data_IF_771688793875
#
_entry.id   IF_771688793875
#
_cell.length_a   1.000
_cell.length_b   1.000
_cell.length_c   1.000
_cell.angle_alpha   90.00
_cell.angle_beta   90.00
_cell.angle_gamma   90.00
#
_symmetry.space_group_name_H-M   'P 1'
#
loop_
_entity.id
_entity.type
_entity.pdbx_description
1 polymer ?
#
# COMPACT_ATOMS: atom_id res chain seq x y z
N UNK A 1 -4.66 -6.84 11.84
CA UNK A 1 -4.43 -5.43 12.71
C UNK A 1 -4.31 -4.46 11.78
N UNK A 2 -4.90 -3.31 11.61
CA UNK A 2 -5.01 -2.74 10.73
C UNK A 2 -3.34 -1.16 11.76
N UNK A 3 -3.13 -0.78 10.43
CA UNK A 3 -1.92 0.04 11.41
C UNK A 3 -2.14 0.84 12.46
N UNK A 4 -3.55 1.75 12.31
CA UNK A 4 -4.09 2.83 13.38
C UNK A 4 -4.26 1.64 14.74
N UNK A 5 -4.73 0.62 14.50
CA UNK A 5 -5.19 -0.30 15.88
C UNK A 5 -3.76 -0.76 16.42
N UNK A 6 -2.69 -1.10 16.11
CA UNK A 6 -1.14 -1.13 16.23
C UNK A 6 -0.58 0.19 16.64
N UNK A 7 -1.11 1.22 16.64
CA UNK A 7 -0.80 2.60 17.11
C UNK A 7 -1.44 2.69 18.73
N UNK A 8 -2.27 2.06 18.31
CA UNK A 8 -3.21 1.91 19.78
C UNK A 8 -3.58 1.29 20.75
N UNK A 9 -2.29 0.11 20.58
CA UNK A 9 -1.94 -1.47 21.44
C UNK A 9 -0.38 -0.95 21.52
N UNK A 10 0.24 -0.17 22.56
CA UNK A 10 1.88 -0.76 22.91
C UNK A 10 1.92 -1.83 23.01
N UNK A 11 3.07 -2.85 22.69
CA UNK A 11 3.41 -3.66 22.58
C UNK A 11 5.16 -3.86 22.64
N UNK A 12 6.22 -4.63 23.22
CA UNK A 12 7.07 -4.29 23.28
C UNK A 12 8.20 -5.26 22.34
N UNK A 13 7.28 -6.10 21.21
CA UNK A 13 7.38 -6.63 19.93
C UNK A 13 6.89 -6.24 18.84
N UNK A 14 6.76 -4.37 19.06
CA UNK A 14 6.36 -3.74 17.99
C UNK A 14 7.32 -3.58 17.12
N UNK A 15 6.88 -3.07 15.70
CA UNK A 15 8.11 -3.01 14.74
C UNK A 15 8.91 -1.56 14.99
N UNK A 16 9.87 -1.77 14.91
CA UNK A 16 10.77 -0.41 15.15
C UNK A 16 9.92 1.07 14.29
N UNK A 17 9.73 0.90 13.22
CA UNK A 17 8.58 2.10 13.03
C UNK A 17 7.66 2.61 13.53
N UNK A 18 6.81 1.44 13.81
CA UNK A 18 5.98 1.80 15.07
C UNK A 18 5.94 2.27 16.48
N UNK A 19 6.87 1.93 16.73
CA UNK A 19 7.84 2.75 18.47
C UNK A 19 8.17 4.18 17.95
N UNK A 20 8.57 4.07 16.65
CA UNK A 20 9.11 5.53 16.03
C UNK A 20 7.83 6.61 16.12
N UNK A 21 6.69 6.04 15.63
CA UNK A 21 5.82 6.61 15.11
C UNK A 21 5.58 7.31 16.61
N UNK A 22 5.01 6.31 17.51
CA UNK A 22 4.70 6.41 18.85
C UNK A 22 5.33 7.73 19.89
N UNK A 23 6.91 7.52 19.55
CA UNK A 23 7.95 8.22 20.21
C UNK A 23 7.35 9.80 19.69
N UNK A 24 7.51 9.90 18.77
CA UNK A 24 7.07 10.97 17.98
C UNK A 24 5.85 11.94 18.73
N UNK A 25 4.78 11.13 18.20
CA UNK A 25 2.95 11.31 18.74
C UNK A 25 3.56 11.37 20.72
N UNK A 26 3.83 10.99 21.27
CA UNK A 26 4.08 11.07 22.61
C UNK A 26 4.91 12.70 22.83
N UNK A 27 5.79 13.05 22.04
CA UNK A 27 6.57 14.07 22.00
C UNK A 27 5.51 15.38 21.67
N UNK A 28 4.98 15.26 20.29
CA UNK A 28 4.17 16.24 20.65
C UNK A 28 2.71 16.21 20.98
N UNK A 29 2.70 15.58 21.91
CA UNK A 29 1.10 15.93 22.86
C UNK A 29 1.93 16.07 24.03
N UNK A 30 3.05 16.17 24.43
CA UNK A 30 3.95 16.49 25.61
C UNK A 30 3.77 18.39 25.05
N UNK A 31 4.17 18.44 23.67
CA UNK A 31 4.55 19.77 23.21
C UNK A 31 2.96 20.48 23.32
N UNK A 32 1.95 19.70 23.29
CA UNK A 32 0.28 20.53 23.80
C UNK A 32 -0.44 20.60 22.36
N UNK A 33 0.51 19.83 21.19
CA UNK A 33 -0.37 19.38 20.15
C UNK A 33 -1.64 18.23 19.57
N UNK A 34 -2.85 18.61 19.65
CA UNK A 34 -3.78 17.78 19.60
C UNK A 34 -3.79 17.20 17.96
N UNK A 35 -3.51 16.00 17.89
CA UNK A 35 -3.09 15.22 16.78
C UNK A 35 -4.62 13.98 16.28
N UNK A 36 -5.32 14.36 15.53
CA UNK A 36 -6.40 13.74 15.03
C UNK A 36 -6.26 12.96 13.40
N UNK A 37 -6.28 11.63 13.73
CA UNK A 37 -6.52 10.83 12.32
C UNK A 37 -6.90 10.61 11.51
N UNK A 38 -7.44 11.14 10.83
CA UNK A 38 -8.46 11.04 9.62
C UNK A 38 -8.52 9.62 8.58
N UNK A 39 -9.16 8.74 8.66
CA UNK A 39 -9.25 7.79 7.48
C UNK A 39 -10.13 8.38 5.98
N UNK A 40 -9.36 8.85 4.89
CA UNK A 40 -9.79 8.99 3.51
C UNK A 40 -9.85 7.70 2.76
N UNK A 41 -11.25 7.95 2.19
CA UNK A 41 -11.03 6.47 1.04
C UNK A 41 -10.43 6.72 0.01
N UNK A 42 -9.65 5.49 -0.39
CA UNK A 42 -8.68 5.40 -1.54
C UNK A 42 -9.46 5.29 -2.74
N UNK A 43 -9.48 6.56 -3.47
CA UNK A 43 -9.74 6.80 -4.94
C UNK A 43 -9.11 6.79 -5.61
N UNK A 44 -8.48 6.85 -6.81
CA UNK A 44 -7.73 7.87 -7.28
C UNK A 44 -8.29 9.04 -8.20
N UNK A 45 -7.29 10.20 -8.06
CA UNK A 45 -7.89 11.39 -8.78
C UNK A 45 -8.26 12.39 -7.76
N UNK A 46 -8.50 11.58 -6.08
CA UNK A 46 -8.22 12.44 -5.63
C UNK A 46 -6.66 13.81 -5.28
N UNK A 47 -6.48 14.88 -5.87
CA UNK A 47 -5.23 15.55 -5.89
C UNK A 47 -4.10 15.51 -4.41
N UNK A 48 -4.98 15.55 -3.44
CA UNK A 48 -4.48 15.39 -1.96
C UNK A 48 -3.56 14.02 -1.59
N UNK A 49 -4.39 13.40 -2.03
CA UNK A 49 -4.02 11.77 -2.16
C UNK A 49 -2.64 12.12 -2.69
N UNK A 50 -3.05 12.15 -3.90
CA UNK A 50 -1.74 11.97 -5.17
C UNK A 50 -0.62 12.46 -4.71
N UNK A 51 -0.76 13.95 -4.37
CA UNK A 51 0.52 14.89 -3.72
C UNK A 51 1.08 13.83 -2.81
N UNK A 52 -0.15 13.58 -1.39
CA UNK A 52 0.95 12.81 -0.16
C UNK A 52 1.65 11.47 -0.83
N UNK A 53 1.39 10.60 -1.76
CA UNK A 53 2.10 9.32 -2.50
C UNK A 53 3.23 10.12 -3.06
N UNK A 54 3.15 11.24 -3.91
CA UNK A 54 4.24 11.43 -4.94
C UNK A 54 5.87 11.71 -3.61
N UNK A 55 5.41 12.12 -2.57
CA UNK A 55 6.23 12.52 -1.30
C UNK A 55 6.31 11.51 -0.64
N UNK A 56 5.60 10.77 -0.44
CA UNK A 56 5.95 9.39 0.14
C UNK A 56 6.68 8.55 -0.56
N UNK A 57 6.70 8.49 -2.13
CA UNK A 57 7.02 7.51 -3.04
C UNK A 57 8.87 8.26 -2.91
N UNK A 58 8.68 9.87 -3.11
CA UNK A 58 10.22 10.28 -2.86
C UNK A 58 11.12 9.81 -1.84
N UNK A 59 10.11 10.17 -0.74
CA UNK A 59 10.67 10.03 0.54
C UNK A 59 11.74 8.18 0.50
N UNK A 60 10.80 7.01 0.30
CA UNK A 60 11.24 6.61 0.02
C UNK A 60 12.42 5.75 -0.58
N UNK A 61 12.69 6.53 -1.14
CA UNK A 61 14.09 6.58 -2.34
C UNK A 61 15.43 6.91 -1.56
N UNK A 62 14.96 7.47 -0.61
CA UNK A 62 16.30 8.03 0.70
C UNK A 62 16.23 6.99 1.76
N UNK A 63 15.01 6.05 1.97
CA UNK A 63 15.11 5.11 3.29
C UNK A 63 15.01 4.01 2.82
N UNK A 64 16.52 3.46 2.82
CA UNK A 64 16.96 2.11 2.49
C UNK A 64 16.46 1.28 3.91
N UNK A 65 15.53 1.56 4.45
CA UNK A 65 14.44 0.45 5.09
C UNK A 65 14.64 -0.89 4.59
N UNK A 66 15.16 -2.17 5.11
CA UNK A 66 14.61 -3.11 4.21
C UNK A 66 13.90 -3.39 4.96
N UNK A 67 12.62 -4.11 3.80
CA UNK A 67 11.37 -4.57 4.63
C UNK A 67 11.85 -5.66 5.17
N UNK A 68 11.05 -6.23 6.37
CA UNK A 68 11.43 -6.91 7.60
C UNK A 68 10.96 -8.30 6.51
N UNK A 69 11.71 -9.32 6.93
CA UNK A 69 11.36 -10.71 5.79
C UNK A 69 9.65 -11.11 6.47
N UNK A 70 9.84 -10.68 7.24
CA UNK A 70 8.01 -10.93 8.01
C UNK A 70 6.83 -10.05 6.73
N UNK A 71 7.49 -9.06 6.53
CA UNK A 71 6.58 -8.16 5.22
C UNK A 71 6.20 -8.87 3.68
N UNK A 72 7.43 -9.44 3.59
CA UNK A 72 7.65 -10.16 2.54
C UNK A 72 7.16 -11.56 2.49
N UNK A 73 6.68 -12.38 3.19
CA UNK A 73 5.65 -13.18 3.70
C UNK A 73 5.18 -13.85 2.08
N UNK A 74 6.19 -14.03 1.18
CA UNK A 74 6.25 -15.16 0.04
C UNK A 74 4.92 -16.15 0.07
N UNK A 75 5.00 -16.95 1.67
CA UNK A 75 4.03 -17.99 2.25
C UNK A 75 2.63 -17.67 2.11
N UNK A 76 2.41 -16.30 2.50
CA UNK A 76 0.76 -15.72 2.29
C UNK A 76 0.21 -15.59 1.21
N UNK A 77 1.02 -15.10 -0.27
CA UNK A 77 0.28 -15.18 -1.52
C UNK A 77 0.31 -16.40 -1.76
N UNK A 78 -1.15 -16.60 -2.33
CA UNK A 78 -1.53 -18.06 -2.79
C UNK A 78 -0.81 -17.75 -4.05
N UNK A 79 -0.31 -19.20 -4.85
CA UNK A 79 0.66 -19.46 -5.71
C UNK A 79 -0.28 -18.99 -6.83
N UNK A 80 0.95 -18.40 -8.48
CA UNK A 80 0.32 -17.87 -9.28
C UNK A 80 -0.93 -18.91 -9.77
N UNK A 81 -0.73 -19.88 -10.06
CA UNK A 81 -1.76 -20.92 -10.37
C UNK A 81 -2.66 -20.73 -9.47
N UNK A 82 -2.75 -20.41 -8.38
CA UNK A 82 -4.06 -20.77 -7.93
C UNK A 82 -4.86 -19.68 -7.86
N UNK A 83 -4.20 -18.14 -8.05
CA UNK A 83 -5.10 -17.22 -8.32
C UNK A 83 -5.79 -17.11 -9.43
N UNK A 84 -4.68 -17.68 -11.06
CA UNK A 84 -5.35 -17.92 -12.16
C UNK A 84 -6.36 -18.85 -12.42
N UNK A 85 -6.45 -19.85 -11.60
CA UNK A 85 -7.26 -20.79 -11.61
C UNK A 85 -8.65 -20.15 -10.88
N UNK A 86 -8.26 -19.26 -9.68
CA UNK A 86 -9.70 -18.48 -9.77
C UNK A 86 -9.95 -17.31 -10.16
N UNK A 87 -9.52 -17.06 -11.37
CA UNK A 87 -9.50 -16.06 -11.86
C UNK A 87 -10.14 -16.15 -13.41
N UNK A 88 -9.83 -17.67 -13.76
CA UNK A 88 -10.54 -18.61 -15.44
C UNK A 88 -11.76 -19.16 -15.02
N UNK A 89 -12.07 -18.78 -13.22
CA UNK A 89 -13.40 -19.54 -12.76
C UNK A 89 -14.52 -17.82 -12.68
N UNK A 90 -13.84 -16.81 -12.97
CA UNK A 90 -14.62 -15.63 -13.28
C UNK A 90 -15.39 -15.42 -14.44
N UNK A 91 -16.54 -15.27 -14.62
CA UNK A 91 -17.00 -14.80 -15.61
C UNK A 91 -17.71 -13.11 -15.87
N UNK A 92 -16.88 -12.47 -15.64
CA UNK A 92 -16.32 -10.75 -15.97
C UNK A 92 -15.86 -10.81 -16.97
N UNK A 93 -16.65 -9.66 -17.38
CA UNK A 93 -16.09 -8.61 -18.88
C UNK A 93 -14.50 -8.37 -18.82
N UNK A 94 -13.98 -8.43 -17.33
CA UNK A 94 -12.36 -7.95 -17.35
C UNK A 94 -11.69 -9.29 -18.02
N UNK A 95 -12.50 -10.51 -17.48
CA UNK A 95 -11.46 -11.67 -17.90
C UNK A 95 -10.92 -11.43 -19.44
N UNK A 96 -12.42 -11.57 -20.21
CA UNK A 96 -11.91 -11.50 -21.36
C UNK A 96 -11.06 -10.23 -21.99
N UNK A 97 -10.46 -9.37 -21.05
CA UNK A 97 -9.79 -8.46 -21.50
C UNK A 97 -8.71 -8.58 -20.94
N UNK A 98 -8.17 -9.63 -20.03
CA UNK A 98 -6.95 -10.16 -19.52
C UNK A 98 -7.50 -11.71 -18.55
N UNK A 99 -7.09 -12.46 -19.76
CA UNK A 99 -7.67 -14.40 -19.11
C UNK A 99 -6.03 -14.67 -18.54
N UNK A 100 -5.20 -14.05 -18.54
CA UNK A 100 -3.71 -14.01 -17.71
C UNK A 100 -3.56 -13.24 -16.49
N UNK A 101 -2.91 -13.79 -15.20
CA UNK A 101 -2.64 -12.73 -14.25
C UNK A 101 -1.40 -12.19 -14.05
N UNK A 102 -0.76 -12.58 -15.62
CA UNK A 102 0.73 -12.04 -15.07
C UNK A 102 0.94 -10.20 -15.50
N UNK A 103 2.18 -9.84 -15.66
CA UNK A 103 2.13 -8.17 -15.56
C UNK A 103 2.13 -8.37 -17.30
N UNK A 104 0.92 -6.63 -16.91
CA UNK A 104 0.27 -6.43 -18.49
C UNK A 104 1.55 -6.09 -19.17
N UNK A 105 1.92 -6.45 -20.63
CA UNK A 105 2.76 -6.15 -21.60
C UNK A 105 2.91 -5.01 -21.52
N UNK A 106 3.47 -3.92 -21.24
CA UNK A 106 3.75 -2.14 -21.75
C UNK A 106 3.89 -2.45 -22.99
N UNK A 107 2.66 -2.45 -23.87
CA UNK A 107 2.67 -2.39 -25.17
C UNK A 107 3.01 -0.51 -25.15
N UNK A 108 4.23 0.05 -25.96
CA UNK A 108 4.38 1.17 -26.60
C UNK A 108 3.04 1.88 -26.74
N UNK A 109 2.88 2.92 -25.79
CA UNK A 109 1.44 3.95 -26.20
C UNK A 109 1.18 4.20 -27.34
N UNK A 110 1.04 3.00 -28.36
CA UNK A 110 -0.02 3.65 -29.80
C UNK A 110 -0.88 4.74 -29.29
N UNK A 111 -0.84 6.18 -29.24
CA UNK A 111 -1.34 7.35 -28.91
C UNK A 111 -2.73 7.16 -29.44
N UNK A 112 -3.46 6.60 -29.19
CA UNK A 112 -5.06 6.42 -29.93
C UNK A 112 -5.50 8.14 -29.54
N UNK A 113 -5.21 9.00 -29.80
CA UNK A 113 -5.62 10.50 -29.91
C UNK A 113 -5.95 10.70 -32.01
N UNK A 114 -7.26 10.18 -32.61
CA UNK A 114 -7.68 10.52 -33.84
C UNK A 114 -8.93 10.02 -33.91
N UNK A 115 -10.37 10.28 -33.53
CA UNK A 115 -11.14 10.78 -34.11
C UNK A 115 -12.44 11.64 -33.58
#
# INVERSE_FOLDING_TARGET
MSALETLSHYDIQMHPVALKILSILHFLRKEGFSIIFCWVPSHVGISGNEIADSIAKFASTFLSQDIPYSDVNKSCFPSHTTWQNNWDLQMNKLHFVKPFIDMWLVLPIERWMSN
#
